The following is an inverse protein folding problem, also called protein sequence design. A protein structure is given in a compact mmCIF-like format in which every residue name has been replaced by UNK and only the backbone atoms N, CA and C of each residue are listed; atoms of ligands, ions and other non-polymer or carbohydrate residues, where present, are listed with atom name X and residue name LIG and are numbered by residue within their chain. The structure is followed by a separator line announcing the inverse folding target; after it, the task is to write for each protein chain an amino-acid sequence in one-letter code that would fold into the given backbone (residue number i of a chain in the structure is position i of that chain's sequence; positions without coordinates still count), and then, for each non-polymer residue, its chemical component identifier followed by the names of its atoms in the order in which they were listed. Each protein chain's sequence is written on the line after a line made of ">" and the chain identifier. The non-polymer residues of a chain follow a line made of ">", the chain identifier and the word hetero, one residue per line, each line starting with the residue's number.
data_IF_747803801376
#
_entry.id   IF_747803801376
#
_cell.length_a   1.000
_cell.length_b   1.000
_cell.length_c   1.000
_cell.angle_alpha   90.00
_cell.angle_beta   90.00
_cell.angle_gamma   90.00
#
_symmetry.space_group_name_H-M   'P 1'
#
loop_
_entity.id
_entity.type
_entity.pdbx_description
1 polymer ?
2 non-polymer ?
3 non-polymer ?
4 water ?
#
# COMPACT_ATOMS: atom_id res chain seq x y z
N UNK A 5 -17.97 27.70 -14.41
CA UNK A 5 -17.19 26.42 -14.23
C UNK A 5 -16.63 25.95 -15.59
N UNK A 6 -16.76 26.77 -16.64
CA UNK A 6 -16.27 26.41 -18.01
C UNK A 6 -14.73 26.52 -18.03
N UNK A 7 -14.16 27.38 -17.16
CA UNK A 7 -12.69 27.61 -17.09
C UNK A 7 -11.94 26.29 -17.29
N UNK A 8 -12.19 25.30 -16.42
CA UNK A 8 -11.53 23.98 -16.49
C UNK A 8 -10.40 23.86 -15.47
N UNK A 9 -9.81 22.67 -15.36
CA UNK A 9 -8.69 22.39 -14.42
C UNK A 9 -7.36 22.79 -15.04
N UNK A 10 -6.52 23.51 -14.29
CA UNK A 10 -5.19 23.95 -14.76
C UNK A 10 -4.27 22.73 -14.82
N UNK A 11 -3.14 22.78 -15.54
CA UNK A 11 -2.21 21.65 -15.60
C UNK A 11 -1.82 21.16 -14.19
N UNK A 12 -1.88 19.85 -13.98
CA UNK A 12 -1.52 19.25 -12.66
C UNK A 12 -0.08 18.75 -12.71
N UNK A 13 0.72 19.08 -11.70
CA UNK A 13 2.13 18.60 -11.64
C UNK A 13 2.45 18.16 -10.21
N UNK A 14 2.77 16.88 -10.04
CA UNK A 14 3.12 16.29 -8.72
C UNK A 14 4.64 16.30 -8.56
N UNK A 15 5.10 16.10 -7.33
CA UNK A 15 6.54 16.13 -7.00
C UNK A 15 7.12 14.72 -7.04
N UNK A 16 6.25 13.69 -6.95
CA UNK A 16 6.68 12.27 -6.96
C UNK A 16 7.25 11.88 -8.33
N UNK A 17 8.19 10.94 -8.34
CA UNK A 17 8.83 10.45 -9.59
C UNK A 17 7.81 9.84 -10.54
N UNK A 18 6.91 8.99 -10.02
CA UNK A 18 5.85 8.32 -10.83
C UNK A 18 4.49 8.52 -10.13
N UNK A 19 3.41 8.61 -10.91
CA UNK A 19 2.07 8.75 -10.32
C UNK A 19 0.99 8.35 -11.33
N UNK A 21 -3.57 8.30 -11.37
CA UNK A 21 -4.87 8.47 -10.74
C UNK A 21 -5.92 7.97 -11.74
N UNK A 22 -6.82 7.09 -11.27
CA UNK A 22 -7.86 6.46 -12.14
C UNK A 22 -9.25 6.57 -11.52
N UNK A 23 -10.26 6.80 -12.37
CA UNK A 23 -11.69 6.84 -11.97
C UNK A 23 -12.14 5.38 -11.85
N UNK A 24 -12.55 4.95 -10.66
CA UNK A 24 -12.93 3.53 -10.42
C UNK A 24 -14.32 3.16 -10.96
N UNK A 25 -15.06 4.13 -11.51
CA UNK A 25 -16.43 3.89 -12.04
C UNK A 25 -16.40 3.81 -13.58
N UNK A 26 -15.23 4.05 -14.18
CA UNK A 26 -15.06 4.00 -15.65
C UNK A 26 -13.67 3.44 -15.99
N UNK A 27 -12.78 3.35 -15.00
CA UNK A 27 -11.38 2.87 -15.19
C UNK A 27 -10.67 3.82 -16.18
N UNK A 28 -11.06 5.10 -16.17
CA UNK A 28 -10.42 6.09 -17.08
C UNK A 28 -9.33 6.82 -16.27
N UNK A 29 -8.18 7.04 -16.90
CA UNK A 29 -6.99 7.71 -16.28
C UNK A 29 -7.29 9.21 -16.11
N UNK A 30 -7.18 9.71 -14.87
CA UNK A 30 -7.40 11.16 -14.51
C UNK A 30 -6.06 11.89 -14.61
N UNK A 31 -4.98 11.21 -14.20
CA UNK A 31 -3.61 11.79 -14.27
C UNK A 31 -2.59 10.64 -14.34
N UNK A 32 -1.54 10.83 -15.14
CA UNK A 32 -0.48 9.80 -15.27
C UNK A 32 0.85 10.50 -15.58
N UNK A 33 1.89 10.15 -14.81
CA UNK A 33 3.24 10.68 -15.01
C UNK A 33 4.24 9.56 -14.77
N UNK A 34 4.98 9.18 -15.81
CA UNK A 34 6.04 8.14 -15.74
C UNK A 34 5.47 6.92 -14.98
N UNK A 35 4.27 6.49 -15.37
CA UNK A 35 3.52 5.38 -14.72
C UNK A 35 4.07 3.99 -15.08
N UNK A 36 5.07 3.90 -15.98
CA UNK A 36 5.60 2.57 -16.38
C UNK A 36 7.04 2.37 -15.87
N UNK A 37 7.54 3.28 -15.04
CA UNK A 37 8.91 3.11 -14.49
C UNK A 37 8.87 2.06 -13.36
N UNK A 38 9.69 1.01 -13.48
CA UNK A 38 9.79 -0.04 -12.43
C UNK A 38 10.51 0.59 -11.23
N UNK A 39 9.98 0.42 -10.03
CA UNK A 39 10.53 1.00 -8.77
C UNK A 39 10.29 0.04 -7.63
N UNK A 40 11.15 0.02 -6.58
CA UNK A 40 10.91 -0.78 -5.40
C UNK A 40 9.66 -0.20 -4.72
N UNK A 41 8.73 -1.04 -4.26
CA UNK A 41 7.45 -0.58 -3.64
C UNK A 41 7.39 -0.85 -2.14
N UNK A 42 8.39 -1.52 -1.57
CA UNK A 42 8.44 -1.78 -0.11
C UNK A 42 7.11 -2.30 0.46
N UNK A 43 6.61 -1.72 1.56
CA UNK A 43 5.41 -2.24 2.25
C UNK A 43 4.14 -2.24 1.39
N UNK A 44 4.12 -1.59 0.23
CA UNK A 44 2.89 -1.69 -0.61
C UNK A 44 2.76 -3.17 -1.04
N UNK A 45 3.84 -3.94 -0.89
CA UNK A 45 3.82 -5.41 -1.12
C UNK A 45 2.73 -6.07 -0.27
N UNK A 46 2.45 -5.49 0.91
CA UNK A 46 1.52 -6.14 1.87
C UNK A 46 0.09 -6.17 1.32
N UNK A 47 -0.26 -5.36 0.32
CA UNK A 47 -1.61 -5.46 -0.28
C UNK A 47 -1.73 -6.82 -1.00
N UNK A 49 0.14 -9.52 -0.35
CA UNK A 49 0.18 -10.54 0.68
C UNK A 49 -1.25 -10.79 1.21
N UNK A 50 -2.00 -9.72 1.53
CA UNK A 50 -3.39 -9.87 2.03
C UNK A 50 -4.30 -10.53 0.99
N UNK A 52 -3.50 -12.67 -1.38
CA UNK A 52 -3.16 -14.08 -1.51
C UNK A 52 -3.77 -14.87 -0.34
N UNK A 53 -3.66 -14.33 0.87
CA UNK A 53 -4.26 -14.95 2.08
C UNK A 53 -5.78 -15.07 1.88
N UNK A 54 -6.44 -13.99 1.49
CA UNK A 54 -7.93 -14.02 1.33
C UNK A 54 -8.36 -14.96 0.20
N UNK A 55 -7.60 -15.06 -0.89
CA UNK A 55 -7.93 -16.01 -2.00
C UNK A 55 -7.94 -17.46 -1.52
N UNK A 56 -7.10 -17.78 -0.53
CA UNK A 56 -7.02 -19.17 0.00
C UNK A 56 -8.23 -19.50 0.87
N UNK A 57 -9.07 -18.52 1.22
CA UNK A 57 -10.28 -18.72 2.05
C UNK A 57 -9.90 -19.41 3.37
N UNK A 58 -8.82 -18.95 3.99
CA UNK A 58 -8.36 -19.52 5.29
C UNK A 58 -9.21 -18.91 6.40
N UNK A 59 -9.51 -19.62 7.49
CA UNK A 59 -10.31 -19.06 8.57
C UNK A 59 -9.62 -17.83 9.18
N UNK A 60 -10.33 -16.71 9.22
CA UNK A 60 -9.81 -15.45 9.79
C UNK A 60 -9.73 -15.53 11.32
N UNK A 61 -10.58 -16.36 11.95
CA UNK A 61 -10.61 -16.43 13.44
C UNK A 61 -9.51 -17.37 13.97
N UNK A 62 -8.90 -18.17 13.09
CA UNK A 62 -7.86 -19.14 13.51
C UNK A 62 -6.67 -18.43 14.18
N UNK A 63 -6.24 -18.93 15.36
CA UNK A 63 -5.07 -18.40 16.10
C UNK A 63 -3.80 -19.00 15.48
N UNK A 64 -2.93 -18.15 14.93
CA UNK A 64 -1.69 -18.67 14.27
C UNK A 64 -0.46 -18.05 14.95
N UNK A 65 0.67 -18.73 14.82
CA UNK A 65 1.95 -18.33 15.48
C UNK A 65 2.77 -17.35 14.63
N UNK A 66 3.56 -16.52 15.32
CA UNK A 66 4.52 -15.61 14.63
C UNK A 66 5.68 -16.50 14.18
N UNK A 67 5.84 -16.70 12.88
CA UNK A 67 6.89 -17.54 12.27
C UNK A 67 7.45 -16.73 11.10
N UNK A 68 8.77 -16.50 11.07
CA UNK A 68 9.41 -15.61 10.06
C UNK A 68 10.68 -16.25 9.51
N UNK A 69 10.97 -17.49 9.94
CA UNK A 69 12.29 -18.11 9.63
C UNK A 69 12.56 -18.29 8.12
N UNK A 70 11.54 -18.37 7.26
CA UNK A 70 11.80 -18.56 5.79
C UNK A 70 12.01 -17.21 5.09
N UNK A 71 11.75 -16.10 5.78
CA UNK A 71 11.94 -14.74 5.21
C UNK A 71 13.33 -14.26 5.64
N UNK A 72 14.33 -14.47 4.78
CA UNK A 72 15.75 -14.12 5.08
C UNK A 72 15.90 -12.63 5.40
N UNK A 73 15.13 -11.76 4.74
CA UNK A 73 15.17 -10.29 4.94
C UNK A 73 14.76 -9.91 6.37
N UNK A 75 15.84 -11.40 9.07
CA UNK A 75 16.90 -11.72 10.02
C UNK A 75 17.53 -10.44 10.60
N UNK A 76 17.46 -10.26 11.92
CA UNK A 76 18.07 -9.11 12.61
C UNK A 76 17.21 -7.85 12.63
N UNK A 77 16.03 -7.88 12.01
CA UNK A 77 15.12 -6.70 11.94
C UNK A 77 14.31 -6.65 13.24
N UNK A 78 14.29 -5.49 13.90
CA UNK A 78 13.56 -5.32 15.18
C UNK A 78 12.04 -5.33 14.94
N UNK A 79 11.32 -5.89 15.91
CA UNK A 79 9.84 -5.94 15.92
C UNK A 79 9.37 -6.14 17.36
N UNK A 80 8.30 -5.46 17.74
CA UNK A 80 7.66 -5.62 19.08
C UNK A 80 6.85 -6.93 19.07
N UNK A 81 6.63 -7.51 17.90
CA UNK A 81 5.84 -8.79 17.76
C UNK A 81 6.81 -9.94 18.01
N UNK A 82 6.62 -10.65 19.12
CA UNK A 82 7.54 -11.73 19.55
C UNK A 82 7.35 -13.02 18.75
N UNK A 83 8.46 -13.64 18.35
CA UNK A 83 8.43 -14.91 17.58
C UNK A 83 7.79 -16.00 18.45
N UNK A 84 6.97 -16.85 17.81
CA UNK A 84 6.28 -17.98 18.49
C UNK A 84 5.05 -17.50 19.26
N UNK A 85 4.86 -16.18 19.44
CA UNK A 85 3.61 -15.70 20.12
C UNK A 85 2.46 -15.89 19.12
N UNK A 86 1.21 -15.77 19.57
CA UNK A 86 0.07 -16.12 18.66
C UNK A 86 -1.06 -15.10 18.73
N UNK A 87 -1.77 -14.94 17.60
CA UNK A 87 -2.92 -14.00 17.48
C UNK A 87 -3.74 -14.46 16.27
N UNK A 88 -4.97 -13.96 16.12
CA UNK A 88 -5.82 -14.47 15.01
C UNK A 88 -5.21 -14.09 13.66
N UNK A 89 -5.54 -14.87 12.63
CA UNK A 89 -5.11 -14.54 11.25
C UNK A 89 -5.65 -13.16 10.91
N UNK A 90 -6.88 -12.86 11.34
CA UNK A 90 -7.47 -11.53 11.04
C UNK A 90 -6.62 -10.43 11.70
N UNK A 91 -6.15 -10.66 12.93
CA UNK A 91 -5.32 -9.63 13.64
C UNK A 91 -3.98 -9.48 12.95
N UNK A 93 -3.45 -9.90 9.73
CA UNK A 93 -3.72 -9.13 8.53
C UNK A 93 -3.85 -7.65 8.90
N UNK A 94 -4.56 -7.37 9.98
CA UNK A 94 -4.76 -5.96 10.41
C UNK A 94 -3.40 -5.30 10.69
N UNK A 95 -2.56 -5.96 11.49
CA UNK A 95 -1.23 -5.38 11.85
C UNK A 95 -0.42 -5.15 10.57
N UNK A 96 -0.45 -6.10 9.64
CA UNK A 96 0.29 -5.95 8.38
C UNK A 96 -0.22 -4.75 7.57
N UNK A 97 -1.54 -4.61 7.48
CA UNK A 97 -2.14 -3.55 6.60
C UNK A 97 -2.21 -2.16 7.24
N UNK A 99 -0.56 -1.07 10.18
CA UNK A 99 0.72 -0.61 10.72
C UNK A 99 1.97 -1.07 9.95
N UNK A 100 1.83 -1.77 8.83
CA UNK A 100 3.00 -2.27 8.04
C UNK A 100 3.87 -3.15 8.92
N UNK A 101 3.27 -3.94 9.80
CA UNK A 101 4.07 -4.79 10.73
C UNK A 101 4.68 -5.93 9.91
N UNK A 102 6.02 -5.98 9.81
CA UNK A 102 6.73 -6.97 8.96
C UNK A 102 6.59 -8.40 9.48
N UNK A 103 6.71 -8.63 10.79
CA UNK A 103 6.61 -10.04 11.26
C UNK A 103 5.21 -10.59 11.02
N UNK A 104 4.18 -9.76 11.13
CA UNK A 104 2.79 -10.19 10.85
C UNK A 104 2.65 -10.59 9.37
N UNK A 105 3.15 -9.76 8.47
CA UNK A 105 3.09 -10.07 7.03
C UNK A 105 3.83 -11.37 6.74
N UNK A 106 5.03 -11.55 7.31
CA UNK A 106 5.81 -12.78 7.06
C UNK A 106 5.06 -13.99 7.62
N UNK A 107 4.49 -13.86 8.82
CA UNK A 107 3.78 -14.99 9.48
C UNK A 107 2.63 -15.49 8.61
N UNK A 108 1.92 -14.58 7.95
CA UNK A 108 0.79 -14.99 7.08
C UNK A 108 1.29 -15.96 6.00
N UNK A 109 2.49 -15.76 5.44
CA UNK A 109 3.04 -16.62 4.37
C UNK A 109 3.52 -17.96 4.95
N UNK A 110 3.75 -18.03 6.27
CA UNK A 110 4.19 -19.27 6.95
C UNK A 110 3.00 -20.14 7.40
N UNK A 111 1.76 -19.69 7.14
CA UNK A 111 0.51 -20.43 7.49
C UNK A 111 -0.38 -20.50 6.25
N UNK A 112 0.18 -21.04 5.18
CA UNK A 112 -0.49 -21.09 3.87
C UNK A 112 -0.47 -22.51 3.33
N UNK A 113 -1.61 -23.05 2.86
CA UNK A 113 -1.64 -24.41 2.33
C UNK A 113 -0.66 -24.46 1.15
N UNK A 114 0.26 -25.41 1.17
CA UNK A 114 1.26 -25.51 0.09
C UNK A 114 2.61 -24.98 0.54
N UNK A 115 2.64 -24.22 1.64
CA UNK A 115 3.93 -23.72 2.15
C UNK A 115 4.29 -22.30 1.72
N UNK A 116 5.43 -21.84 2.25
CA UNK A 116 5.95 -20.47 2.06
C UNK A 116 6.31 -20.19 0.59
N UNK A 117 7.09 -21.07 -0.02
CA UNK A 117 7.48 -20.90 -1.45
C UNK A 117 6.23 -20.81 -2.32
N UNK A 118 5.21 -21.64 -2.03
CA UNK A 118 3.95 -21.60 -2.80
C UNK A 118 3.29 -20.22 -2.65
N UNK A 119 3.37 -19.64 -1.46
CA UNK A 119 2.78 -18.30 -1.21
C UNK A 119 3.44 -17.27 -2.15
N UNK A 120 4.78 -17.25 -2.16
CA UNK A 120 5.50 -16.29 -3.06
C UNK A 120 5.09 -16.56 -4.51
N UNK A 121 5.07 -17.83 -4.92
CA UNK A 121 4.64 -18.16 -6.31
C UNK A 121 3.22 -17.63 -6.55
N UNK A 122 2.32 -17.72 -5.56
CA UNK A 122 0.91 -17.28 -5.73
C UNK A 122 0.84 -15.76 -5.88
N UNK A 124 3.12 -13.92 -7.37
CA UNK A 124 3.51 -13.65 -8.74
C UNK A 124 2.42 -14.13 -9.72
N UNK A 125 1.76 -15.26 -9.43
CA UNK A 125 0.65 -15.76 -10.28
C UNK A 125 -0.48 -14.73 -10.29
N UNK A 126 -0.79 -14.15 -9.12
CA UNK A 126 -1.86 -13.13 -9.05
C UNK A 126 -1.46 -11.90 -9.90
N UNK A 127 -0.22 -11.43 -9.76
CA UNK A 127 0.24 -10.29 -10.58
C UNK A 127 -0.01 -10.61 -12.06
N UNK A 128 0.39 -11.80 -12.49
CA UNK A 128 0.22 -12.17 -13.92
C UNK A 128 -1.26 -12.15 -14.32
N UNK A 129 -2.12 -12.72 -13.48
CA UNK A 129 -3.59 -12.81 -13.74
C UNK A 129 -4.23 -11.42 -13.84
N UNK A 130 -3.60 -10.39 -13.25
CA UNK A 130 -4.13 -9.00 -13.26
C UNK A 130 -3.42 -8.16 -14.33
N UNK A 131 -2.57 -8.76 -15.15
CA UNK A 131 -1.86 -7.99 -16.19
C UNK A 131 -0.77 -7.07 -15.64
N UNK A 133 2.42 -6.88 -15.61
CA UNK A 133 3.56 -7.45 -16.33
C UNK A 133 4.92 -6.92 -15.87
N UNK A 134 4.99 -5.81 -15.13
CA UNK A 134 6.33 -5.28 -14.71
C UNK A 134 6.48 -5.41 -13.20
N UNK A 135 5.65 -6.25 -12.59
CA UNK A 135 5.69 -6.46 -11.13
C UNK A 135 6.39 -7.78 -10.80
N UNK A 136 7.17 -7.78 -9.71
CA UNK A 136 7.88 -8.99 -9.23
C UNK A 136 7.90 -8.97 -7.70
N UNK A 137 7.57 -10.12 -7.11
CA UNK A 137 7.60 -10.27 -5.64
C UNK A 137 8.60 -11.37 -5.30
N UNK A 138 9.39 -11.17 -4.23
CA UNK A 138 10.36 -12.22 -3.82
C UNK A 138 10.08 -12.60 -2.36
N UNK A 139 9.33 -11.77 -1.65
CA UNK A 139 9.00 -12.06 -0.22
C UNK A 139 7.75 -11.26 0.13
N UNK A 140 7.04 -11.64 1.22
CA UNK A 140 5.75 -11.02 1.55
C UNK A 140 5.70 -9.74 2.39
N UNK A 141 6.86 -9.20 2.78
CA UNK A 141 6.85 -8.02 3.68
C UNK A 141 7.11 -6.72 2.94
N UNK A 142 7.95 -6.76 1.91
CA UNK A 142 8.39 -5.55 1.20
C UNK A 142 9.78 -5.13 1.67
N UNK A 143 10.37 -5.83 2.64
CA UNK A 143 11.74 -5.49 3.10
C UNK A 143 12.72 -5.65 1.94
N UNK A 144 12.44 -6.59 1.04
CA UNK A 144 13.35 -6.77 -0.13
C UNK A 144 13.19 -5.64 -1.14
N UNK A 145 14.30 -5.07 -1.61
CA UNK A 145 14.27 -4.00 -2.66
C UNK A 145 13.90 -4.66 -4.00
N UNK A 146 13.93 -5.99 -4.06
CA UNK A 146 13.58 -6.72 -5.31
C UNK A 146 12.06 -6.89 -5.45
N UNK A 147 11.28 -6.36 -4.49
CA UNK A 147 9.80 -6.33 -4.64
C UNK A 147 9.55 -5.05 -5.46
N UNK A 148 9.28 -5.21 -6.76
CA UNK A 148 9.16 -4.01 -7.65
C UNK A 148 7.82 -3.96 -8.38
N UNK A 149 7.40 -2.75 -8.74
CA UNK A 149 6.16 -2.57 -9.54
C UNK A 149 6.19 -1.22 -10.24
N UNK A 150 5.08 -0.84 -10.86
CA UNK A 150 4.96 0.45 -11.57
C UNK A 150 3.69 1.14 -11.06
N UNK A 151 3.57 2.44 -11.29
CA UNK A 151 2.34 3.14 -10.85
C UNK A 151 1.14 2.51 -11.58
N UNK A 152 1.31 2.13 -12.85
CA UNK A 152 0.21 1.51 -13.62
C UNK A 152 -0.13 0.13 -13.05
N UNK A 153 0.87 -0.71 -12.77
CA UNK A 153 0.59 -2.07 -12.22
C UNK A 153 -0.10 -1.97 -10.84
N UNK A 154 0.38 -1.06 -9.98
CA UNK A 154 -0.27 -0.88 -8.65
C UNK A 154 -1.70 -0.34 -8.84
N UNK A 155 -1.95 0.44 -9.90
CA UNK A 155 -3.34 0.89 -10.15
C UNK A 155 -4.19 -0.36 -10.44
N UNK A 156 -3.69 -1.28 -11.26
CA UNK A 156 -4.40 -2.55 -11.54
C UNK A 156 -4.64 -3.29 -10.23
N UNK A 157 -3.64 -3.30 -9.34
CA UNK A 157 -3.82 -3.97 -8.03
C UNK A 157 -4.92 -3.26 -7.22
N UNK A 158 -4.90 -1.92 -7.16
CA UNK A 158 -5.95 -1.17 -6.40
C UNK A 158 -7.34 -1.52 -6.95
N UNK A 159 -7.48 -1.49 -8.27
CA UNK A 159 -8.77 -1.90 -8.90
C UNK A 159 -9.16 -3.31 -8.41
N UNK A 160 -8.22 -4.23 -8.34
CA UNK A 160 -8.54 -5.62 -7.91
C UNK A 160 -8.99 -5.64 -6.43
N UNK A 161 -8.43 -4.74 -5.60
CA UNK A 161 -8.79 -4.71 -4.15
C UNK A 161 -10.27 -4.40 -3.93
N UNK A 162 -10.95 -3.80 -4.91
CA UNK A 162 -12.41 -3.52 -4.79
C UNK A 162 -13.16 -4.82 -4.47
N UNK A 163 -12.67 -5.94 -4.99
CA UNK A 163 -13.33 -7.27 -4.83
C UNK A 163 -13.02 -7.88 -3.45
N UNK A 164 -12.18 -7.22 -2.65
CA UNK A 164 -11.78 -7.73 -1.31
C UNK A 164 -12.00 -6.64 -0.27
N UNK A 165 -13.27 -6.41 0.17
CA UNK A 165 -13.59 -5.34 1.12
C UNK A 165 -12.76 -5.34 2.41
N UNK A 166 -12.38 -6.53 2.87
CA UNK A 166 -11.63 -6.60 4.15
C UNK A 166 -10.26 -5.93 4.01
N UNK A 167 -9.60 -5.98 2.84
CA UNK A 167 -8.26 -5.33 2.73
C UNK A 167 -8.39 -3.83 3.04
N UNK A 168 -9.33 -3.14 2.39
CA UNK A 168 -9.57 -1.71 2.61
C UNK A 168 -9.98 -1.40 4.03
N UNK A 169 -10.86 -2.21 4.61
CA UNK A 169 -11.37 -2.01 5.99
C UNK A 169 -10.22 -2.11 7.01
N UNK A 170 -9.39 -3.14 6.90
CA UNK A 170 -8.30 -3.26 7.90
C UNK A 170 -7.23 -2.19 7.66
N UNK A 171 -6.98 -1.82 6.40
CA UNK A 171 -5.89 -0.85 6.10
C UNK A 171 -6.27 0.55 6.60
N UNK A 172 -7.56 0.88 6.67
CA UNK A 172 -8.02 2.23 7.11
C UNK A 172 -8.36 2.23 8.60
N UNK A 173 -8.10 1.12 9.30
CA UNK A 173 -8.33 1.07 10.77
C UNK A 173 -7.41 2.14 11.38
N UNK A 174 -7.97 3.04 12.20
CA UNK A 174 -7.16 4.17 12.76
C UNK A 174 -6.20 3.69 13.86
N UNK A 175 -6.64 2.82 14.77
CA UNK A 175 -5.78 2.30 15.86
C UNK A 175 -6.30 0.94 16.33
N UNK A 176 -5.48 0.20 17.08
CA UNK A 176 -5.81 -1.16 17.56
C UNK A 176 -4.94 -1.55 18.75
N UNK A 178 -3.60 -4.61 20.24
CA UNK A 178 -3.42 -6.01 19.86
C UNK A 178 -3.00 -6.85 21.06
N UNK A 179 -3.73 -7.95 21.31
CA UNK A 179 -3.44 -8.86 22.46
C UNK A 179 -2.93 -10.21 21.94
N UNK A 180 -1.69 -10.55 22.27
CA UNK A 180 -1.03 -11.82 21.89
C UNK A 180 -1.02 -12.82 23.04
N UNK A 181 -0.73 -14.10 22.73
CA UNK A 181 -0.59 -15.18 23.73
C UNK A 181 0.70 -15.95 23.42
N UNK A 182 1.20 -16.70 24.40
CA UNK A 182 2.44 -17.52 24.31
C UNK A 182 3.65 -16.63 24.03
N UNK A 183 3.98 -15.68 24.93
CA UNK A 183 3.22 -15.43 26.16
C UNK A 183 2.19 -14.30 25.99
N UNK A 184 1.47 -13.97 27.07
CA UNK A 184 0.45 -12.89 27.01
C UNK A 184 1.14 -11.51 27.09
N UNK A 185 0.75 -10.60 26.19
CA UNK A 185 1.25 -9.20 26.16
C UNK A 185 0.36 -8.44 25.18
N UNK A 186 0.20 -7.12 25.38
CA UNK A 186 -0.65 -6.26 24.53
C UNK A 186 0.20 -5.14 23.94
N UNK A 187 -0.03 -4.81 22.67
CA UNK A 187 0.73 -3.76 21.93
C UNK A 187 -0.22 -2.76 21.29
N UNK A 188 -0.02 -1.45 21.48
CA UNK A 188 -0.82 -0.44 20.80
C UNK A 188 -0.28 -0.22 19.37
N UNK A 189 -1.18 -0.20 18.38
CA UNK A 189 -0.80 0.03 16.95
C UNK A 189 -1.63 1.17 16.37
N UNK A 190 -1.04 1.97 15.47
CA UNK A 190 -1.75 3.08 14.79
C UNK A 190 -1.48 2.99 13.29
N UNK A 191 -2.33 3.63 12.51
CA UNK A 191 -2.22 3.67 11.03
C UNK A 191 -1.00 4.51 10.64
N UNK A 192 -0.27 4.09 9.60
CA UNK A 192 0.93 4.82 9.08
C UNK A 192 0.50 6.01 8.20
N UNK A 193 -0.81 6.15 7.93
CA UNK A 193 -1.32 7.27 7.07
C UNK A 193 -2.15 8.21 7.95
N UNK A 194 -1.57 9.36 8.33
CA UNK A 194 -2.31 10.34 9.18
C UNK A 194 -3.59 10.83 8.48
N UNK A 195 -3.68 10.66 7.15
CA UNK A 195 -4.87 11.16 6.41
C UNK A 195 -6.14 10.45 6.87
N UNK A 196 -6.01 9.28 7.51
CA UNK A 196 -7.21 8.53 7.97
C UNK A 196 -7.86 9.30 9.13
N UNK A 197 -7.10 10.11 9.85
CA UNK A 197 -7.62 10.90 11.00
C UNK A 197 -8.11 12.27 10.53
N UNK A 198 -7.97 12.58 9.24
CA UNK A 198 -8.41 13.88 8.67
C UNK A 198 -9.82 13.71 8.11
N UNK A 199 -10.80 14.40 8.72
CA UNK A 199 -12.23 14.30 8.31
C UNK A 199 -12.41 14.85 6.89
N UNK A 200 -11.41 15.52 6.32
CA UNK A 200 -11.54 16.03 4.94
C UNK A 200 -11.21 14.88 3.94
N UNK A 201 -10.81 13.73 4.48
CA UNK A 201 -10.49 12.57 3.60
C UNK A 201 -11.52 11.46 3.77
N UNK A 202 -11.86 10.82 2.65
CA UNK A 202 -12.83 9.70 2.59
C UNK A 202 -12.04 8.55 1.95
N UNK A 203 -11.37 7.75 2.79
CA UNK A 203 -10.44 6.69 2.32
C UNK A 203 -11.04 5.29 2.50
N UNK A 204 -10.99 4.48 1.44
CA UNK A 204 -11.49 3.08 1.46
C UNK A 204 -10.31 2.14 1.66
N UNK A 205 -9.14 2.52 1.17
CA UNK A 205 -7.95 1.66 1.31
C UNK A 205 -6.70 2.52 1.28
N UNK A 206 -5.72 2.18 2.10
CA UNK A 206 -4.47 2.97 2.07
C UNK A 206 -3.29 2.09 2.42
N UNK A 207 -2.18 2.28 1.72
CA UNK A 207 -0.95 1.55 2.05
C UNK A 207 0.23 2.43 1.69
N UNK A 208 1.18 2.58 2.62
CA UNK A 208 2.40 3.37 2.36
C UNK A 208 3.61 2.44 2.35
N UNK A 209 4.71 2.92 1.76
CA UNK A 209 6.01 2.22 1.73
C UNK A 209 7.15 3.23 1.72
N UNK A 210 8.34 2.77 2.09
CA UNK A 210 9.53 3.65 2.03
C UNK A 210 10.78 2.80 1.91
N UNK A 211 11.66 3.17 0.98
CA UNK A 211 13.01 2.59 0.78
C UNK A 211 13.96 3.76 0.62
N UNK A 212 15.23 3.63 1.02
CA UNK A 212 16.17 4.75 0.78
C UNK A 212 16.42 4.90 -0.72
N UNK A 213 16.24 3.82 -1.49
CA UNK A 213 16.55 3.84 -2.94
C UNK A 213 15.53 4.64 -3.75
N UNK A 214 14.23 4.47 -3.48
CA UNK A 214 13.19 5.19 -4.27
C UNK A 214 12.43 6.21 -3.41
N UNK A 215 12.49 6.09 -2.09
CA UNK A 215 11.79 7.07 -1.24
C UNK A 215 10.39 6.62 -0.86
N UNK A 216 9.49 7.59 -0.70
CA UNK A 216 8.12 7.29 -0.19
C UNK A 216 7.16 6.88 -1.31
N UNK A 217 6.28 5.95 -0.97
CA UNK A 217 5.25 5.44 -1.91
C UNK A 217 3.89 5.44 -1.21
N UNK A 218 2.82 5.66 -1.97
CA UNK A 218 1.47 5.66 -1.40
C UNK A 218 0.49 5.11 -2.43
N UNK A 219 -0.36 4.17 -1.99
CA UNK A 219 -1.44 3.62 -2.82
C UNK A 219 -2.72 3.73 -2.01
N UNK A 221 -7.33 4.10 -2.24
CA UNK A 221 -8.62 4.15 -2.89
C UNK A 221 -9.37 5.19 -2.05
N UNK A 222 -9.85 6.26 -2.68
CA UNK A 222 -10.49 7.36 -1.91
C UNK A 222 -11.62 8.00 -2.74
N UNK A 223 -12.57 8.60 -2.04
CA UNK A 223 -13.70 9.30 -2.72
C UNK A 223 -13.37 10.78 -2.68
N UNK A 224 -13.11 11.38 -3.85
CA UNK A 224 -12.80 12.83 -3.97
C UNK A 224 -14.05 13.47 -4.57
N UNK A 225 -14.78 14.22 -3.75
CA UNK A 225 -16.07 14.78 -4.20
C UNK A 225 -17.06 13.63 -4.30
N UNK A 226 -17.53 13.35 -5.52
CA UNK A 226 -18.47 12.23 -5.79
C UNK A 226 -17.78 11.24 -6.74
N UNK A 227 -16.45 11.09 -6.64
CA UNK A 227 -15.76 10.22 -7.62
C UNK A 227 -14.80 9.30 -6.87
N UNK A 228 -15.06 7.97 -6.80
CA UNK A 228 -14.13 7.05 -6.15
C UNK A 228 -12.93 6.96 -7.11
N UNK A 229 -11.72 7.19 -6.59
CA UNK A 229 -10.52 7.15 -7.46
C UNK A 229 -9.44 6.25 -6.84
N UNK A 230 -8.53 5.80 -7.70
CA UNK A 230 -7.34 5.04 -7.30
C UNK A 230 -6.20 6.03 -7.43
N UNK A 231 -5.37 6.14 -6.40
CA UNK A 231 -4.25 7.11 -6.38
C UNK A 231 -2.98 6.34 -6.02
N UNK A 232 -1.97 6.40 -6.89
CA UNK A 232 -0.63 5.79 -6.67
C UNK A 232 0.42 6.86 -6.92
N UNK A 233 1.27 7.10 -5.92
CA UNK A 233 2.43 8.04 -6.06
C UNK A 233 3.67 7.26 -5.61
N UNK A 234 4.70 7.21 -6.47
CA UNK A 234 5.94 6.46 -6.16
C UNK A 234 7.17 7.37 -6.32
N UNK A 235 8.28 6.96 -5.71
CA UNK A 235 9.58 7.68 -5.80
C UNK A 235 9.39 9.14 -5.36
N UNK A 236 8.73 9.33 -4.22
CA UNK A 236 8.54 10.68 -3.62
C UNK A 236 9.82 10.97 -2.84
N UNK A 237 10.63 11.90 -3.35
CA UNK A 237 11.95 12.22 -2.74
C UNK A 237 11.78 12.77 -1.32
N UNK A 238 11.09 13.91 -1.19
CA UNK A 238 10.87 14.59 0.10
C UNK A 238 10.10 13.72 1.08
N UNK A 239 10.34 13.94 2.38
CA UNK A 239 9.72 13.14 3.49
C UNK A 239 8.20 13.02 3.39
N UNK A 240 7.45 14.12 3.24
CA UNK A 240 5.97 14.05 3.17
C UNK A 240 5.46 14.33 1.75
N UNK A 241 6.35 14.22 0.75
CA UNK A 241 6.03 14.48 -0.68
C UNK A 241 4.83 13.63 -1.14
N UNK A 242 4.73 12.39 -0.67
CA UNK A 242 3.62 11.49 -1.06
C UNK A 242 2.29 12.01 -0.48
N UNK A 243 2.27 12.42 0.78
CA UNK A 243 1.01 12.93 1.39
C UNK A 243 0.68 14.28 0.76
N UNK A 244 1.70 15.10 0.52
CA UNK A 244 1.51 16.42 -0.13
C UNK A 244 0.93 16.22 -1.54
N UNK A 245 1.43 15.23 -2.28
CA UNK A 245 0.91 14.96 -3.66
C UNK A 245 -0.55 14.50 -3.58
N UNK A 246 -0.90 13.69 -2.57
CA UNK A 246 -2.31 13.26 -2.42
C UNK A 246 -3.19 14.50 -2.19
N UNK A 247 -2.74 15.40 -1.31
CA UNK A 247 -3.48 16.67 -1.01
C UNK A 247 -3.55 17.51 -2.28
N UNK A 248 -2.49 17.51 -3.08
CA UNK A 248 -2.50 18.28 -4.35
C UNK A 248 -3.58 17.71 -5.28
N UNK A 249 -3.58 16.38 -5.48
CA UNK A 249 -4.60 15.72 -6.35
C UNK A 249 -6.00 16.04 -5.83
N UNK A 250 -6.22 15.91 -4.52
CA UNK A 250 -7.56 16.17 -3.92
C UNK A 250 -7.96 17.63 -4.12
N UNK A 251 -7.16 18.58 -3.62
CA UNK A 251 -7.49 20.02 -3.72
C UNK A 251 -7.73 20.38 -5.20
N UNK A 252 -6.94 19.80 -6.10
CA UNK A 252 -7.05 20.06 -7.57
C UNK A 252 -8.36 19.53 -8.17
N UNK A 254 -11.08 19.05 -6.56
CA UNK A 254 -12.20 19.77 -5.95
C UNK A 254 -12.34 21.20 -6.48
N UNK A 255 -11.23 21.93 -6.60
CA UNK A 255 -11.24 23.36 -6.99
C UNK A 255 -10.75 23.58 -8.42
N UNK A 256 -10.02 22.62 -9.00
CA UNK A 256 -9.46 22.77 -10.36
C UNK A 256 -8.15 23.53 -10.32
N UNK A 257 -7.75 23.97 -9.12
CA UNK A 257 -6.50 24.75 -8.90
C UNK A 257 -5.40 23.83 -8.39
N UNK A 258 -4.19 23.98 -8.93
CA UNK A 258 -3.02 23.16 -8.55
C UNK A 258 -2.00 24.02 -7.80
N UNK A 259 -1.40 23.45 -6.75
CA UNK A 259 -0.38 24.14 -5.94
C UNK A 259 0.99 23.95 -6.58
N UNK A 260 1.80 25.02 -6.78
CA UNK A 260 3.14 24.88 -7.35
C UNK A 260 4.02 24.08 -6.38
N UNK A 261 4.64 23.00 -6.87
CA UNK A 261 5.50 22.13 -6.00
C UNK A 261 6.74 22.89 -5.58
N UNK A 262 7.36 22.53 -4.42
CA UNK A 262 8.57 23.20 -3.96
C UNK A 262 9.77 22.95 -4.90
N UNK A 263 10.77 23.84 -4.84
CA UNK A 263 11.99 23.78 -5.67
C UNK A 263 12.76 22.48 -5.50
N UNK A 264 12.96 22.02 -4.26
CA UNK A 264 13.69 20.77 -3.94
C UNK A 264 13.02 19.57 -4.65
N UNK A 265 11.68 19.56 -4.68
CA UNK A 265 10.90 18.48 -5.34
C UNK A 265 11.01 18.63 -6.86
N UNK A 266 10.87 19.87 -7.34
CA UNK A 266 10.97 20.24 -8.77
C UNK A 266 12.34 19.79 -9.30
N UNK A 267 13.38 20.00 -8.49
CA UNK A 267 14.78 19.63 -8.85
C UNK A 267 14.90 18.11 -9.02
N UNK A 268 14.48 17.34 -8.01
CA UNK A 268 14.62 15.86 -8.06
C UNK A 268 13.98 15.30 -9.34
N UNK A 269 12.73 15.69 -9.62
CA UNK A 269 12.03 15.20 -10.84
C UNK A 269 12.83 15.56 -12.11
N UNK A 270 13.08 16.86 -12.31
CA UNK A 270 13.81 17.39 -13.50
C UNK A 270 15.12 16.61 -13.66
N UNK A 271 15.65 16.06 -12.57
CA UNK A 271 16.90 15.24 -12.63
C UNK A 271 16.50 13.77 -12.86
#
# INVERSE_FOLDING_TARGET
>A
SNASEVKGKAPLELASGSAXVVDLQTNKVIYANNADEVVPIASITKLXTAXVVLDAKLPLDEIISVDIHQTKEXKGVFSRVRVNSEISRKDXLLLALXSSENRAAASLAHHYPGGYNAFINAXNAKAKSLGXTKTRYVEPTGLSINNVSTARDLTKLLIATKQYPLIGQLSTTTEKXATFREPNYTLPFRNTNHLVYNDKWNIQLTKTGFTNQAGHCLAXRTVIGNRPVALVVLDAFGKYTHFADANRLRSWXETGKAAPIPGAAKSYRQQKDAQGRLAQVSE
#
